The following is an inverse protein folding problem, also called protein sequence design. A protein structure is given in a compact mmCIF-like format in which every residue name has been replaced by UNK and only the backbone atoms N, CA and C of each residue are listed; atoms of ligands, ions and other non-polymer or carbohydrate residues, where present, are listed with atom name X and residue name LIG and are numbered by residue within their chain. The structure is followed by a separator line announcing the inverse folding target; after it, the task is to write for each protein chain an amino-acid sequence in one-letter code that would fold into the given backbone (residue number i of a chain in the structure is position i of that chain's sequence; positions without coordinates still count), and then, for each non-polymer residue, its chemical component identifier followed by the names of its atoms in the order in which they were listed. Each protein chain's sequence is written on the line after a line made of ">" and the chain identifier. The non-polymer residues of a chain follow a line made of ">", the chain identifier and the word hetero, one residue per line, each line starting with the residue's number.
data_IF_387389565705
#
_entry.id   IF_387389565705
#
_cell.length_a   1.000
_cell.length_b   1.000
_cell.length_c   1.000
_cell.angle_alpha   90.00
_cell.angle_beta   90.00
_cell.angle_gamma   90.00
#
_symmetry.space_group_name_H-M   'P 1'
#
loop_
_entity.id
_entity.type
_entity.pdbx_description
1 polymer ?
#
# COMPACT_ATOMS: atom_id res chain seq x y z
N UNK A 1 -19.27 -3.41 41.85
CA UNK A 1 -19.33 -4.04 40.07
C UNK A 1 -18.42 -3.40 39.07
N UNK A 2 -17.44 -3.29 38.90
CA UNK A 2 -16.64 -2.39 37.87
C UNK A 2 -17.21 -2.09 36.25
N UNK A 3 -17.90 -1.31 36.18
CA UNK A 3 -18.37 -1.07 35.07
C UNK A 3 -17.69 -1.30 33.58
N UNK A 4 -17.63 -2.31 33.29
CA UNK A 4 -17.06 -2.87 32.00
C UNK A 4 -18.03 -2.89 31.00
N UNK A 5 -17.70 -2.16 29.63
CA UNK A 5 -16.86 -2.12 29.09
C UNK A 5 -16.32 -0.63 29.67
N UNK A 6 -15.35 -0.17 29.85
CA UNK A 6 -14.95 1.06 29.87
C UNK A 6 -14.85 2.41 28.45
N UNK A 7 -15.07 3.78 28.78
CA UNK A 7 -15.40 4.48 27.33
C UNK A 7 -14.01 4.20 26.78
N UNK A 8 -12.79 4.11 26.89
CA UNK A 8 -11.65 3.60 26.11
C UNK A 8 -11.72 2.43 25.38
N UNK A 9 -12.60 1.63 26.26
CA UNK A 9 -12.80 0.22 25.10
C UNK A 9 -13.69 0.56 24.25
N UNK A 10 -14.87 0.99 24.20
CA UNK A 10 -15.38 1.59 23.46
C UNK A 10 -14.92 2.69 22.26
N UNK A 11 -14.22 3.45 22.49
CA UNK A 11 -13.59 4.14 21.37
C UNK A 11 -12.35 3.07 20.98
N UNK A 12 -11.83 2.43 21.15
CA UNK A 12 -10.66 1.39 20.26
C UNK A 12 -11.87 0.60 19.66
N UNK A 13 -12.70 -0.13 20.02
CA UNK A 13 -13.97 -0.79 19.63
C UNK A 13 -14.27 -0.37 18.20
N UNK A 14 -14.52 0.95 18.10
CA UNK A 14 -15.34 1.34 17.10
C UNK A 14 -14.19 1.70 16.00
N UNK A 15 -13.10 2.12 16.82
CA UNK A 15 -11.58 2.91 15.44
C UNK A 15 -11.85 1.60 14.78
N UNK A 16 -11.31 0.03 15.48
CA UNK A 16 -11.22 -1.20 15.27
C UNK A 16 -12.27 -1.59 13.81
N UNK A 17 -12.94 -1.61 14.20
CA UNK A 17 -14.55 -1.54 13.03
C UNK A 17 -14.51 -0.50 12.38
N UNK A 18 -13.87 0.37 12.34
CA UNK A 18 -13.73 1.36 11.07
C UNK A 18 -12.63 0.89 9.91
N UNK A 19 -11.48 0.59 10.91
CA UNK A 19 -10.34 -0.20 10.35
C UNK A 19 -11.04 -1.61 9.23
N UNK A 20 -12.04 -2.04 9.97
CA UNK A 20 -12.28 -3.46 9.19
C UNK A 20 -13.09 -3.36 8.37
N UNK A 21 -14.42 -2.72 8.36
CA UNK A 21 -14.92 -1.96 6.88
C UNK A 21 -14.25 -1.54 6.11
N UNK A 22 -13.11 -0.92 6.55
CA UNK A 22 -12.73 0.34 5.50
C UNK A 22 -12.09 -0.97 4.68
N UNK A 23 -11.44 -2.04 5.20
CA UNK A 23 -10.75 -3.14 4.29
C UNK A 23 -11.25 -4.31 4.09
N UNK A 24 -13.00 -4.47 4.27
CA UNK A 24 -13.84 -5.13 3.64
C UNK A 24 -14.27 -4.65 2.33
N UNK A 25 -14.40 -2.91 2.16
CA UNK A 25 -14.56 -2.50 1.00
C UNK A 25 -13.47 -2.28 0.10
N UNK A 26 -11.90 -2.45 0.63
CA UNK A 26 -10.86 -2.85 -0.16
C UNK A 26 -10.97 -4.24 -0.60
N UNK A 27 -11.28 -5.23 0.14
CA UNK A 27 -11.22 -6.35 -0.65
C UNK A 27 -12.24 -6.69 -1.47
N UNK A 28 -13.64 -5.74 -1.78
CA UNK A 28 -14.65 -5.97 -2.56
C UNK A 28 -14.41 -5.32 -3.73
N UNK A 29 -14.03 -4.20 -3.64
CA UNK A 29 -13.17 -3.41 -4.65
C UNK A 29 -11.85 -4.66 -5.76
N UNK A 30 -11.63 -5.04 -4.71
CA UNK A 30 -10.07 -6.06 -5.68
C UNK A 30 -10.90 -7.17 -6.56
N UNK A 31 -12.01 -7.96 -5.67
CA UNK A 31 -12.60 -8.98 -5.88
C UNK A 31 -13.23 -8.48 -7.25
N UNK A 32 -13.86 -7.46 -7.22
CA UNK A 32 -14.85 -6.33 -8.79
C UNK A 32 -13.65 -6.63 -9.56
N UNK A 33 -12.57 -6.08 -9.53
CA UNK A 33 -11.35 -5.74 -10.78
C UNK A 33 -11.46 -6.94 -11.68
N UNK A 34 -11.52 -7.84 -11.45
CA UNK A 34 -11.40 -9.21 -12.40
C UNK A 34 -11.31 -8.69 -14.26
N UNK A 35 -12.56 -8.19 -14.37
CA UNK A 35 -12.89 -8.13 -15.48
C UNK A 35 -12.95 -6.00 -16.40
N UNK A 36 -11.82 -5.67 -15.63
CA UNK A 36 -11.58 -4.09 -16.25
C UNK A 36 -11.40 -4.61 -17.64
N UNK A 37 -12.55 -3.92 -18.62
CA UNK A 37 -12.65 -3.99 -20.53
C UNK A 37 -11.54 -3.14 -20.71
N UNK A 38 -10.36 -4.07 -21.16
CA UNK A 38 -9.74 -3.46 -22.34
C UNK A 38 -9.68 -2.00 -23.04
N UNK A 39 -11.76 -1.98 -23.46
CA UNK A 39 -12.04 -0.84 -24.14
C UNK A 39 -12.25 0.43 -23.30
N UNK A 40 -12.70 0.22 -22.43
CA UNK A 40 -12.69 1.09 -21.27
C UNK A 40 -11.06 2.17 -21.20
N UNK A 41 -9.91 1.64 -20.90
CA UNK A 41 -8.45 2.08 -21.20
C UNK A 41 -8.26 2.39 -22.46
N UNK A 42 -8.66 2.49 -23.48
CA UNK A 42 -8.64 3.21 -24.49
C UNK A 42 -9.32 4.50 -24.85
N UNK A 43 -10.33 4.46 -23.96
CA UNK A 43 -10.81 5.94 -23.74
C UNK A 43 -9.92 7.07 -23.11
N UNK A 44 -9.30 6.54 -22.26
CA UNK A 44 -8.40 7.36 -21.14
C UNK A 44 -7.34 8.21 -22.20
N UNK A 45 -6.70 9.50 -21.53
CA UNK A 45 -6.06 10.17 -22.09
C UNK A 45 -4.46 9.54 -21.22
N UNK A 46 -3.73 9.19 -22.81
CA UNK A 46 -2.77 9.08 -22.31
C UNK A 46 -1.69 9.97 -23.03
N UNK A 47 -1.83 11.98 -22.92
CA UNK A 47 -0.69 12.49 -23.08
C UNK A 47 0.09 12.50 -22.25
N UNK A 48 1.53 12.67 -23.12
CA UNK A 48 2.70 12.38 -22.54
C UNK A 48 2.66 13.35 -21.39
N UNK A 49 2.64 14.99 -21.30
CA UNK A 49 2.29 15.77 -20.45
C UNK A 49 1.29 15.38 -19.01
N UNK A 50 0.55 15.14 -19.51
CA UNK A 50 -0.04 14.59 -18.03
C UNK A 50 0.18 13.21 -17.13
N UNK A 51 0.68 12.44 -18.30
CA UNK A 51 1.16 11.39 -17.28
C UNK A 51 2.33 11.40 -16.44
N UNK A 52 3.26 12.40 -17.25
CA UNK A 52 4.50 12.43 -16.71
C UNK A 52 4.70 13.43 -15.63
N UNK A 53 3.37 14.55 -15.45
CA UNK A 53 2.75 15.15 -14.30
C UNK A 53 2.44 14.36 -13.15
N UNK A 54 1.85 13.27 -13.34
CA UNK A 54 1.32 12.01 -12.52
C UNK A 54 2.58 11.53 -12.10
N UNK A 55 3.11 10.60 -12.90
CA UNK A 55 4.24 10.31 -12.42
C UNK A 55 5.39 11.01 -11.43
N UNK A 56 5.47 12.15 -11.79
CA UNK A 56 6.26 13.24 -11.06
C UNK A 56 5.81 13.53 -9.55
N UNK A 57 4.36 13.49 -9.06
CA UNK A 57 3.32 13.73 -8.29
C UNK A 57 3.83 12.83 -7.24
N UNK A 58 3.98 11.20 -8.24
CA UNK A 58 4.10 9.88 -7.28
C UNK A 58 4.98 9.60 -7.22
N UNK A 59 6.13 10.29 -6.83
CA UNK A 59 7.28 10.03 -6.54
C UNK A 59 7.67 11.31 -5.29
N UNK A 60 6.69 11.93 -4.93
CA UNK A 60 7.08 13.02 -4.53
C UNK A 60 5.35 12.44 -3.52
N UNK A 61 5.39 11.30 -2.68
CA UNK A 61 3.92 10.97 -2.36
C UNK A 61 3.81 11.33 -1.08
N UNK A 62 2.76 11.71 -0.65
CA UNK A 62 2.10 11.84 0.75
C UNK A 62 0.47 11.65 0.86
N UNK A 63 0.01 11.82 2.21
CA UNK A 63 -1.47 11.95 2.77
C UNK A 63 -2.09 12.43 1.79
N UNK A 64 -1.78 14.09 1.67
CA UNK A 64 -2.39 15.16 1.07
C UNK A 64 -2.33 14.97 -0.01
N UNK A 65 -1.55 14.23 -1.01
CA UNK A 65 -1.57 14.18 -2.08
C UNK A 65 -2.59 13.01 -2.99
N UNK A 66 -2.77 11.96 -2.38
CA UNK A 66 -3.87 10.90 -2.86
C UNK A 66 -4.72 10.99 -2.93
N UNK A 67 -5.93 11.68 -2.55
CA UNK A 67 -7.05 12.18 -3.25
C UNK A 67 -6.90 12.75 -4.54
N UNK A 68 -6.21 13.71 -5.52
CA UNK A 68 -5.85 13.92 -6.32
C UNK A 68 -4.79 13.37 -7.10
N UNK A 69 -3.91 12.51 -6.47
CA UNK A 69 -3.59 10.97 -7.28
C UNK A 69 -4.84 10.16 -7.63
N UNK A 70 -5.50 9.97 -6.78
CA UNK A 70 -7.46 9.13 -7.69
C UNK A 70 -7.64 9.45 -8.48
N UNK A 71 -7.45 11.19 -8.36
CA UNK A 71 -8.36 11.44 -9.15
C UNK A 71 -8.00 11.61 -10.41
N UNK A 72 -6.77 11.85 -10.69
CA UNK A 72 -5.78 11.81 -11.95
C UNK A 72 -5.60 10.24 -12.53
N UNK A 73 -5.91 9.59 -11.86
CA UNK A 73 -5.51 7.98 -12.19
C UNK A 73 -6.91 7.76 -12.83
N UNK A 74 -8.24 7.84 -12.46
CA UNK A 74 -9.61 7.80 -13.09
C UNK A 74 -9.48 8.35 -14.61
N UNK A 75 -9.06 9.50 -14.70
CA UNK A 75 -9.07 10.14 -16.18
C UNK A 75 -7.62 9.76 -17.33
N UNK A 76 -6.56 8.92 -16.63
CA UNK A 76 -5.39 8.55 -17.51
C UNK A 76 -5.06 7.61 -17.40
N UNK A 77 -4.79 7.14 -18.97
CA UNK A 77 -3.91 5.57 -19.25
C UNK A 77 -2.82 5.55 -18.99
N UNK A 78 -2.06 5.12 -17.62
CA UNK A 78 -0.66 4.52 -17.13
C UNK A 78 -0.07 3.14 -17.61
N UNK A 79 -0.90 2.48 -18.50
CA UNK A 79 -0.64 0.73 -18.74
C UNK A 79 0.98 0.69 -18.77
N UNK A 80 0.92 1.86 -19.51
CA UNK A 80 2.95 1.89 -19.87
C UNK A 80 3.97 2.59 -18.93
N UNK A 81 3.56 2.83 -17.69
CA UNK A 81 3.96 3.46 -16.49
C UNK A 81 3.94 2.42 -15.42
N UNK A 82 3.25 1.28 -15.36
CA UNK A 82 2.66 0.49 -14.17
C UNK A 82 3.97 -0.09 -13.30
N UNK A 83 4.85 -0.59 -14.05
CA UNK A 83 6.37 -1.18 -13.67
C UNK A 83 7.39 0.57 -12.68
N UNK A 84 7.10 1.69 -12.98
CA UNK A 84 7.31 2.81 -12.38
C UNK A 84 6.27 3.25 -11.42
N UNK A 85 5.57 2.77 -11.70
CA UNK A 85 5.00 3.88 -10.54
C UNK A 85 4.87 2.30 -9.35
N UNK A 86 5.04 1.17 -9.49
CA UNK A 86 5.69 0.44 -8.80
C UNK A 86 7.26 0.79 -7.92
N UNK A 87 7.96 1.04 -8.43
CA UNK A 87 9.37 1.32 -7.87
C UNK A 87 8.95 2.86 -7.50
N UNK A 88 8.54 3.73 -7.87
CA UNK A 88 8.16 5.12 -7.44
C UNK A 88 7.43 4.99 -6.17
N UNK A 89 7.02 4.41 -5.92
CA UNK A 89 5.93 3.81 -4.29
C UNK A 89 7.09 3.61 -3.53
N UNK A 90 7.44 2.42 -4.05
CA UNK A 90 8.12 1.44 -3.09
C UNK A 90 9.79 2.10 -2.75
N UNK A 91 10.22 3.47 -3.23
CA UNK A 91 11.33 4.16 -3.31
C UNK A 91 11.17 5.26 -2.03
N UNK A 92 9.57 5.87 -2.19
CA UNK A 92 9.42 6.86 -1.79
C UNK A 92 9.28 6.67 -0.42
N UNK A 93 10.13 7.43 0.71
CA UNK A 93 9.93 8.10 2.22
C UNK A 93 9.04 8.42 2.74
N UNK A 94 8.32 7.73 3.24
CA UNK A 94 6.99 7.73 3.69
C UNK A 94 6.88 7.97 5.34
N UNK A 95 5.76 8.58 5.83
CA UNK A 95 5.99 9.11 7.23
C UNK A 95 4.16 7.70 7.81
N UNK A 96 4.43 7.70 8.88
CA UNK A 96 3.24 6.39 9.35
C UNK A 96 1.86 7.23 8.89
N UNK A 97 1.77 8.61 8.96
CA UNK A 97 0.40 8.72 8.65
C UNK A 97 0.28 8.83 7.12
N UNK A 98 1.03 8.62 5.93
CA UNK A 98 1.25 8.08 4.84
C UNK A 98 0.55 6.92 4.36
N UNK A 99 0.49 6.00 5.63
CA UNK A 99 0.35 4.23 5.02
C UNK A 99 -0.92 4.18 4.67
N UNK A 100 -1.92 4.70 5.46
CA UNK A 100 -3.40 4.45 5.00
C UNK A 100 -3.88 4.68 3.65
N UNK A 101 -3.71 6.51 3.28
CA UNK A 101 -4.01 7.07 1.88
C UNK A 101 -3.31 6.14 0.80
N UNK A 102 -2.22 5.82 0.81
CA UNK A 102 -1.16 5.55 0.08
C UNK A 102 -1.33 3.52 -0.14
N UNK A 103 -2.60 2.86 1.08
CA UNK A 103 -2.33 1.58 1.03
C UNK A 103 -4.30 2.44 -0.45
N UNK A 104 -4.98 3.23 0.03
CA UNK A 104 -6.12 3.15 -0.96
C UNK A 104 -5.88 3.23 -1.77
N UNK A 105 -4.59 4.34 -2.39
CA UNK A 105 -4.36 5.00 -3.86
C UNK A 105 -3.70 3.35 -4.62
N UNK A 106 -2.77 2.29 -3.76
CA UNK A 106 -2.51 1.19 -3.86
C UNK A 106 -3.67 0.44 -4.48
N UNK A 107 -4.63 0.17 -3.99
CA UNK A 107 -6.01 -0.58 -4.37
C UNK A 107 -6.29 0.11 -5.68
N UNK A 108 -6.78 1.25 -5.74
CA UNK A 108 -7.51 2.07 -6.46
C UNK A 108 -6.40 1.69 -8.03
N UNK A 109 -4.43 1.31 -7.61
CA UNK A 109 -3.92 1.43 -8.90
C UNK A 109 -3.93 -0.18 -9.27
N UNK A 110 -3.76 -1.04 -8.38
CA UNK A 110 -4.65 -2.46 -8.55
C UNK A 110 -6.04 -2.90 -9.54
N UNK A 111 -6.96 -1.83 -8.85
CA UNK A 111 -8.33 -2.20 -9.01
C UNK A 111 -8.28 -1.90 -10.83
N UNK A 112 -7.39 -0.87 -11.41
CA UNK A 112 -7.23 -0.88 -12.92
C UNK A 112 -6.41 -1.93 -13.68
N UNK A 113 -5.05 -2.23 -12.29
CA UNK A 113 -3.67 -2.64 -13.31
C UNK A 113 -3.38 -4.02 -12.08
N UNK A 114 -3.90 -5.13 -13.03
CA UNK A 114 -3.72 -6.45 -11.62
C UNK A 114 -2.45 -6.23 -11.77
N UNK A 115 -1.41 -6.47 -12.58
CA UNK A 115 0.26 -6.42 -12.53
C UNK A 115 0.72 -5.90 -11.57
N UNK A 116 -0.16 -4.66 -10.93
CA UNK A 116 0.92 -3.76 -10.57
C UNK A 116 1.11 -4.17 -9.21
N UNK A 117 0.17 -5.05 -8.43
CA UNK A 117 0.25 -6.02 -7.38
C UNK A 117 1.49 -6.84 -6.76
N UNK A 118 1.94 -7.50 -8.15
CA UNK A 118 3.13 -8.24 -7.89
C UNK A 118 4.52 -7.54 -7.92
N UNK A 119 4.71 -6.75 -8.79
CA UNK A 119 5.29 -5.72 -9.42
C UNK A 119 5.96 -4.58 -7.73
N UNK A 120 4.59 -4.54 -6.98
CA UNK A 120 5.16 -3.26 -5.75
C UNK A 120 5.69 -3.97 -4.83
N UNK A 121 5.28 -5.66 -4.84
CA UNK A 121 5.43 -6.46 -3.84
C UNK A 121 6.63 -6.79 -3.99
N UNK A 122 7.17 -7.42 -5.34
CA UNK A 122 8.63 -7.18 -6.30
C UNK A 122 9.72 -6.52 -5.39
N UNK A 123 9.06 -4.78 -5.55
CA UNK A 123 10.06 -3.61 -5.18
C UNK A 123 10.74 -3.65 -3.85
N UNK A 124 9.65 -3.69 -3.10
CA UNK A 124 9.22 -3.41 -1.66
C UNK A 124 10.31 -4.62 -0.97
N UNK A 125 10.19 -5.82 -1.42
CA UNK A 125 11.36 -7.14 -1.46
C UNK A 125 12.58 -6.93 -0.77
N UNK A 126 12.75 -5.99 -2.55
CA UNK A 126 14.17 -5.57 -2.35
C UNK A 126 14.92 -4.55 -1.23
N UNK A 127 13.73 -4.08 -0.95
CA UNK A 127 14.24 -3.41 0.69
C UNK A 127 14.59 -3.90 1.73
N UNK A 128 13.77 -5.38 1.68
CA UNK A 128 13.79 -5.73 2.77
C UNK A 128 15.48 -7.27 3.38
N UNK A 129 15.37 -6.73 4.38
CA UNK A 129 16.95 -7.61 4.73
C UNK A 129 16.75 -9.19 4.94
N UNK A 130 16.50 -10.35 3.85
CA UNK A 130 15.78 -11.10 4.04
C UNK A 130 17.22 -12.49 4.43
N UNK A 131 18.12 -11.91 4.53
CA UNK A 131 19.13 -12.89 5.03
C UNK A 131 19.51 -12.08 6.46
N UNK A 132 20.26 -13.10 7.40
CA UNK A 132 20.64 -13.01 8.80
C UNK A 132 21.46 -11.85 8.60
N UNK A 133 22.51 -12.05 7.59
CA UNK A 133 23.48 -11.18 7.47
C UNK A 133 23.17 -9.70 6.97
N UNK A 134 21.99 -9.55 6.49
CA UNK A 134 21.41 -8.19 5.84
C UNK A 134 21.68 -6.88 6.84
N UNK A 135 22.81 -6.14 6.56
CA UNK A 135 22.45 -4.76 7.49
C UNK A 135 21.42 -3.90 6.86
N UNK A 136 20.28 -3.27 7.91
CA UNK A 136 19.38 -2.66 7.52
C UNK A 136 19.70 -1.42 7.97
N UNK A 137 19.79 -0.77 6.43
CA UNK A 137 20.27 0.58 5.94
C UNK A 137 19.29 1.36 6.49
N UNK A 138 17.82 1.15 6.54
CA UNK A 138 17.72 2.38 7.14
C UNK A 138 15.69 1.88 8.07
N UNK A 139 16.45 1.35 9.33
CA UNK A 139 15.33 0.87 10.12
C UNK A 139 13.88 1.55 10.32
N UNK A 140 13.84 2.95 10.22
CA UNK A 140 12.63 4.00 9.96
C UNK A 140 11.43 3.32 8.30
N UNK A 141 12.36 3.51 7.57
CA UNK A 141 11.38 3.13 6.44
C UNK A 141 10.95 1.90 6.33
N UNK A 142 12.03 0.59 6.92
CA UNK A 142 11.90 -0.50 7.25
C UNK A 142 10.34 -1.34 7.89
N UNK A 143 10.23 -0.53 9.04
CA UNK A 143 9.82 -0.36 9.81
C UNK A 143 8.00 -0.19 9.02
N UNK A 144 7.78 1.29 8.05
CA UNK A 144 7.03 1.40 7.52
C UNK A 144 6.71 0.70 6.10
N UNK A 145 7.81 0.22 5.43
CA UNK A 145 7.26 -0.65 4.39
C UNK A 145 6.92 -2.24 4.70
N UNK A 146 6.92 -2.90 5.62
CA UNK A 146 6.40 -4.15 6.85
C UNK A 146 5.06 -3.56 7.54
N UNK A 147 4.87 -2.47 7.54
CA UNK A 147 3.53 -1.97 8.29
C UNK A 147 2.71 -1.68 6.53
N UNK A 148 3.18 -1.20 5.63
CA UNK A 148 2.57 -1.46 4.73
C UNK A 148 1.87 -2.65 3.63
N UNK A 149 3.18 -3.24 3.88
CA UNK A 149 2.96 -4.59 3.51
C UNK A 149 2.15 -5.45 4.18
N UNK A 150 2.12 -5.42 5.31
CA UNK A 150 1.18 -5.73 6.56
C UNK A 150 -0.61 -5.78 6.02
N UNK A 151 -0.63 -4.34 6.00
CA UNK A 151 -2.12 -3.81 5.47
C UNK A 151 -2.64 -4.21 4.29
N UNK A 152 -1.73 -4.07 3.13
CA UNK A 152 -1.77 -4.43 1.57
C UNK A 152 -2.08 -6.05 1.93
N UNK A 153 -0.92 -7.29 2.21
CA UNK A 153 -1.13 -8.76 2.38
C UNK A 153 -2.57 -9.26 2.79
N UNK A 154 -2.80 -8.25 3.94
CA UNK A 154 -4.14 -8.87 4.79
C UNK A 154 -5.37 -8.32 4.19
N UNK A 155 -5.24 -8.19 3.30
CA UNK A 155 -6.27 -7.63 2.09
C UNK A 155 -5.99 -8.99 0.78
N UNK A 156 -5.16 -9.84 0.62
CA UNK A 156 -5.14 -10.51 -0.44
C UNK A 156 -4.57 -12.16 -0.15
N UNK A 157 -3.99 -12.24 0.84
CA UNK A 157 -3.44 -13.60 1.44
C UNK A 157 -3.61 -13.88 3.15
N UNK A 158 -4.89 -15.14 3.04
CA UNK A 158 -4.85 -14.99 4.49
C UNK A 158 -3.75 -16.38 5.19
N UNK A 159 -3.36 -15.75 6.21
CA UNK A 159 -2.43 -16.40 7.88
C UNK A 159 -0.91 -16.79 7.37
N UNK A 160 -0.40 -17.05 6.26
CA UNK A 160 0.98 -17.60 6.11
C UNK A 160 2.11 -16.24 5.53
N UNK A 161 1.72 -15.30 5.07
CA UNK A 161 2.33 -14.40 4.65
C UNK A 161 2.54 -12.82 6.23
N UNK A 162 1.24 -13.06 6.71
CA UNK A 162 0.72 -12.84 8.30
C UNK A 162 2.46 -13.27 8.88
N UNK A 163 2.87 -14.11 9.10
CA UNK A 163 3.62 -14.34 10.25
C UNK A 163 5.42 -14.24 9.68
N UNK A 164 5.18 -14.69 7.99
CA UNK A 164 6.23 -14.13 7.63
C UNK A 164 6.63 -12.64 7.57
N UNK A 165 6.38 -11.60 7.47
CA UNK A 165 5.93 -9.85 7.95
C UNK A 165 6.22 -9.65 9.78
N UNK A 166 6.04 -10.71 10.22
CA UNK A 166 5.80 -10.44 12.09
C UNK A 166 7.77 -10.66 12.09
N UNK A 167 7.78 -11.85 11.54
CA UNK A 167 9.16 -12.96 11.73
C UNK A 167 10.11 -11.70 11.03
N UNK A 168 10.23 -10.85 10.04
CA UNK A 168 10.89 -10.36 9.23
C UNK A 168 10.72 -8.49 10.14
N UNK A 169 9.41 -8.31 10.94
CA UNK A 169 9.53 -6.99 11.78
C UNK A 169 10.17 -7.32 13.35
N UNK A 170 10.32 -8.46 13.46
CA UNK A 170 10.70 -8.85 14.71
C UNK A 170 12.70 -9.22 14.42
N UNK A 171 13.05 -9.47 13.38
CA UNK A 171 14.44 -9.71 13.40
C UNK A 171 14.95 -8.27 12.91
N UNK A 172 13.89 -7.40 12.62
CA UNK A 172 14.67 -6.00 12.50
C UNK A 172 14.56 -5.20 13.84
N UNK A 173 13.38 -5.29 14.75
CA UNK A 173 13.67 -4.87 15.89
C UNK A 173 14.82 -5.65 16.74
N UNK A 174 15.05 -7.04 16.28
CA UNK A 174 15.73 -7.71 16.84
C UNK A 174 17.55 -6.59 16.73
N UNK A 175 17.46 -6.66 15.41
CA UNK A 175 19.06 -5.95 14.93
C UNK A 175 18.84 -4.59 15.43
N UNK A 176 17.61 -3.74 15.93
CA UNK A 176 17.40 -2.05 16.46
C UNK A 176 17.85 -2.30 17.86
N UNK A 177 18.12 -3.37 18.49
CA UNK A 177 17.88 -3.69 20.47
C UNK A 177 19.41 -4.08 20.42
N UNK A 178 20.49 -5.11 19.71
CA UNK A 178 21.26 -5.00 19.94
C UNK A 178 22.44 -4.23 19.20
#
# INVERSE_FOLDING_TARGET
>A
MADWPRFADRQWVEEVNKRIEAQEQHRFTLASTESTDENALHSLDSTLKKTTAFMKKLRSLSAASVPSLIEDLSRLNLSKFVEEMATGIAETRLKPADVVPIVDLCIAICSRYPRFSALLLSEIKKGLPLKRSDKVANPSKLRIDVRCSWNYMSLKYTCILKLYCILVYLNVLLQALC
#
